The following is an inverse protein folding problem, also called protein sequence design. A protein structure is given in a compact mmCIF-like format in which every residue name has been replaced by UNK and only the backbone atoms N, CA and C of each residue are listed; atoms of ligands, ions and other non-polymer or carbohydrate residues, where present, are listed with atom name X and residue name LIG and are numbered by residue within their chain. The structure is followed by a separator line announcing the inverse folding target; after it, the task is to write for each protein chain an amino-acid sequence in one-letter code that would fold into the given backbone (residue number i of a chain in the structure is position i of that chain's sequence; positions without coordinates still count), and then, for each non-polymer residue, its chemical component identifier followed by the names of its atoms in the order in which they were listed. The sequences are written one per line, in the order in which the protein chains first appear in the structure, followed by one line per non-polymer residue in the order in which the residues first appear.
data_IF_259223089256
#
_entry.id   IF_259223089256
#
_cell.length_a   1.000
_cell.length_b   1.000
_cell.length_c   1.000
_cell.angle_alpha   90.00
_cell.angle_beta   90.00
_cell.angle_gamma   90.00
#
_symmetry.space_group_name_H-M   'P 1'
#
loop_
_entity.id
_entity.type
_entity.pdbx_description
1 polymer ?
#
# COMPACT_ATOMS: atom_id res chain seq x y z
N UNK A 1 3.23 -9.59 2.30
CA UNK A 1 2.36 -9.97 1.79
C UNK A 1 1.89 -9.19 0.89
N UNK A 2 1.36 -10.16 -0.41
CA UNK A 2 1.42 -9.02 -1.52
C UNK A 2 -0.67 -9.27 -1.94
N UNK A 3 -1.26 -8.53 -2.13
CA UNK A 3 -2.32 -8.72 -2.92
C UNK A 3 -2.40 -7.83 -4.26
N UNK A 4 -2.56 -8.64 -5.58
CA UNK A 4 -3.04 -8.01 -6.98
C UNK A 4 -4.03 -8.17 -7.41
N UNK A 5 -4.56 -6.76 -7.80
CA UNK A 5 -5.66 -6.68 -8.84
C UNK A 5 -5.63 -6.19 -10.19
N UNK A 6 -4.72 -7.66 -10.93
CA UNK A 6 -4.41 -7.62 -12.11
C UNK A 6 -5.25 -6.53 -12.79
N UNK A 7 -6.60 -6.85 -12.94
CA UNK A 7 -7.15 -6.62 -13.95
C UNK A 7 -7.90 -4.45 -13.60
N UNK A 8 -7.47 -4.47 -12.82
CA UNK A 8 -7.20 -2.88 -12.60
C UNK A 8 -5.49 -2.50 -12.89
N UNK A 9 -4.65 -3.07 -13.31
CA UNK A 9 -2.88 -2.93 -13.10
C UNK A 9 -2.36 -3.25 -11.64
N UNK A 10 -2.80 -3.01 -10.58
CA UNK A 10 -2.30 -2.29 -9.33
C UNK A 10 -2.10 -3.55 -8.48
N UNK A 11 -0.59 -3.76 -7.77
CA UNK A 11 -0.09 -4.49 -6.45
C UNK A 11 -0.02 -3.99 -5.42
N UNK A 12 -0.53 -4.46 -4.47
CA UNK A 12 -0.60 -3.84 -2.81
C UNK A 12 0.32 -4.73 -2.10
N UNK A 13 1.09 -4.14 -1.68
CA UNK A 13 2.42 -5.09 -0.75
C UNK A 13 2.39 -4.37 0.73
N UNK A 14 2.30 -5.27 1.72
CA UNK A 14 2.69 -5.41 3.12
C UNK A 14 3.93 -5.01 3.14
N UNK A 15 4.94 -4.79 3.84
CA UNK A 15 5.91 -5.24 4.09
C UNK A 15 6.25 -5.02 5.23
N UNK A 16 6.21 -6.21 6.41
CA UNK A 16 6.18 -6.28 7.98
C UNK A 16 7.45 -5.92 8.52
N UNK A 17 8.72 -5.39 7.76
CA UNK A 17 10.09 -5.71 8.02
C UNK A 17 10.65 -6.37 9.15
N UNK A 18 11.55 -7.61 8.32
CA UNK A 18 13.22 -7.15 8.73
C UNK A 18 13.79 -7.63 7.52
N UNK A 19 13.75 -6.58 6.55
CA UNK A 19 14.55 -7.33 5.66
C UNK A 19 15.36 -6.01 4.96
N UNK A 20 15.88 -5.33 5.86
CA UNK A 20 16.99 -4.75 5.71
C UNK A 20 18.42 -5.44 5.19
N UNK A 21 19.29 -5.15 4.06
CA UNK A 21 20.05 -5.17 3.67
C UNK A 21 20.45 -6.44 3.49
N UNK A 22 20.30 -7.03 2.13
CA UNK A 22 20.97 -8.21 1.38
C UNK A 22 21.09 -7.37 -0.38
N UNK A 23 22.30 -7.25 -1.12
CA UNK A 23 22.13 -6.89 -1.79
C UNK A 23 21.61 -7.54 -3.02
N UNK A 24 21.30 -8.54 -3.60
CA UNK A 24 21.10 -9.02 -4.46
C UNK A 24 19.67 -9.26 -3.91
N UNK A 25 19.16 -8.81 -3.30
CA UNK A 25 17.32 -8.30 -3.06
C UNK A 25 17.45 -7.05 -3.32
N UNK A 26 18.21 -6.11 -3.47
CA UNK A 26 18.02 -5.24 -4.31
C UNK A 26 17.79 -4.93 -5.72
N UNK A 27 19.00 -5.67 -6.34
CA UNK A 27 18.31 -5.53 -7.51
C UNK A 27 17.56 -6.74 -7.89
N UNK A 28 16.91 -7.78 -7.43
CA UNK A 28 15.68 -8.28 -7.94
C UNK A 28 14.63 -7.56 -8.18
N UNK A 29 14.94 -6.62 -6.50
CA UNK A 29 13.54 -5.45 -6.42
C UNK A 29 13.76 -4.44 -7.28
N UNK A 30 14.61 -4.29 -7.89
CA UNK A 30 14.89 -3.12 -9.48
C UNK A 30 14.58 -3.89 -10.58
N UNK A 31 14.73 -5.19 -11.08
CA UNK A 31 14.50 -5.91 -12.12
C UNK A 31 12.64 -5.92 -12.16
N UNK A 32 12.50 -6.59 -10.68
CA UNK A 32 11.00 -6.46 -10.76
C UNK A 32 10.23 -5.70 -11.20
N UNK A 33 10.41 -4.08 -10.46
CA UNK A 33 10.06 -3.05 -10.33
C UNK A 33 9.97 -2.33 -12.06
N UNK A 34 10.95 -2.61 -12.77
CA UNK A 34 11.09 -2.32 -14.20
C UNK A 34 10.20 -3.12 -14.73
N UNK A 35 9.81 -4.54 -15.12
CA UNK A 35 8.89 -5.22 -15.61
C UNK A 35 7.71 -4.23 -14.92
N UNK A 36 7.19 -4.70 -13.96
CA UNK A 36 5.96 -4.21 -13.51
C UNK A 36 5.70 -2.73 -13.91
N UNK A 37 6.50 -1.48 -13.98
CA UNK A 37 6.38 0.17 -14.98
C UNK A 37 6.22 -0.63 -16.44
N UNK A 38 7.08 -1.20 -17.28
CA UNK A 38 6.88 -1.42 -18.69
C UNK A 38 5.27 -2.33 -18.84
N UNK A 39 4.52 -2.83 -17.95
CA UNK A 39 3.93 -3.27 -17.93
C UNK A 39 2.43 -2.77 -17.51
N UNK A 40 2.79 -1.31 -17.12
CA UNK A 40 1.82 -0.55 -16.47
C UNK A 40 1.05 -0.40 -15.16
N UNK A 41 2.03 -1.30 -14.55
CA UNK A 41 1.53 -1.83 -13.02
C UNK A 41 2.05 -1.21 -12.24
N UNK A 42 0.97 -0.45 -11.50
CA UNK A 42 0.96 0.24 -10.37
C UNK A 42 1.68 -0.30 -9.49
N UNK A 43 2.84 -0.33 -8.13
CA UNK A 43 2.89 -1.31 -7.20
C UNK A 43 3.02 -0.09 -6.02
N UNK A 44 2.34 -0.20 -4.90
CA UNK A 44 2.08 0.18 -3.81
C UNK A 44 2.43 -0.51 -2.51
N UNK A 45 3.64 0.37 -1.96
CA UNK A 45 4.44 -0.61 -0.72
C UNK A 45 3.39 0.36 0.45
N UNK A 46 3.21 -1.01 1.59
CA UNK A 46 2.61 -0.62 2.90
C UNK A 46 3.53 -0.85 3.66
N UNK A 47 4.54 0.03 4.42
CA UNK A 47 5.11 -0.53 5.47
C UNK A 47 4.24 -0.70 7.12
N UNK A 48 4.92 -2.19 7.57
CA UNK A 48 4.13 -2.26 9.27
C UNK A 48 4.09 -1.23 9.86
N UNK A 49 4.84 -0.10 10.32
CA UNK A 49 5.44 0.99 11.18
C UNK A 49 4.49 2.00 10.60
N UNK A 50 3.39 2.06 9.15
CA UNK A 50 2.86 3.17 8.94
C UNK A 50 1.45 2.57 9.04
N UNK A 51 1.11 1.34 9.07
CA UNK A 51 0.16 0.85 9.15
C UNK A 51 -0.33 0.72 10.86
N UNK A 52 0.00 0.85 11.75
CA UNK A 52 0.34 0.59 13.20
C UNK A 52 0.42 2.23 13.52
N UNK A 53 0.98 3.13 12.80
CA UNK A 53 1.26 4.56 13.23
C UNK A 53 0.73 5.41 12.84
N UNK A 54 -0.07 5.15 11.93
CA UNK A 54 -0.79 5.98 11.04
C UNK A 54 -2.31 5.24 9.94
N UNK A 55 -3.08 4.86 10.66
CA UNK A 55 -3.55 3.51 9.96
C UNK A 55 -4.71 4.70 9.07
N UNK A 56 -5.08 5.73 9.79
CA UNK A 56 -6.13 6.14 8.81
C UNK A 56 -5.29 6.84 7.38
N UNK A 57 -4.06 7.55 7.40
CA UNK A 57 -3.18 8.00 6.22
C UNK A 57 -2.84 6.85 5.49
N UNK A 58 -2.76 5.36 6.36
CA UNK A 58 -2.31 4.45 4.91
C UNK A 58 -3.34 4.02 4.27
N UNK A 59 -4.54 3.54 4.87
CA UNK A 59 -6.00 3.39 4.10
C UNK A 59 -6.23 4.20 2.79
N UNK A 60 -6.37 5.52 3.83
CA UNK A 60 -6.59 6.66 2.67
C UNK A 60 -5.90 6.67 1.64
N UNK A 61 -4.30 6.51 1.25
CA UNK A 61 -3.66 6.02 0.57
C UNK A 61 -4.08 4.86 -0.58
N UNK A 62 -3.64 3.90 0.29
CA UNK A 62 -4.81 2.69 -0.68
C UNK A 62 -5.92 2.71 -1.19
N UNK A 63 -7.22 3.71 -0.89
CA UNK A 63 -8.39 3.35 -1.26
C UNK A 63 -7.81 4.90 -2.75
N UNK A 64 -7.57 5.86 -2.60
CA UNK A 64 -6.94 6.75 -3.52
C UNK A 64 -6.22 5.59 -4.74
N UNK A 65 -5.27 4.96 -4.50
CA UNK A 65 -5.03 4.55 -5.16
C UNK A 65 -5.46 3.12 -6.11
N UNK A 66 -6.51 2.49 -5.33
CA UNK A 66 -7.42 1.26 -5.98
C UNK A 66 -8.53 2.32 -6.72
N UNK A 67 -8.98 3.53 -6.54
CA UNK A 67 -9.62 4.20 -7.10
C UNK A 67 -9.15 4.87 -8.92
N UNK A 68 -7.67 5.78 -8.46
CA UNK A 68 -7.49 6.08 -9.79
C UNK A 68 -6.90 4.77 -11.13
N UNK A 69 -7.10 3.95 -9.85
CA UNK A 69 -7.21 2.16 -11.30
C UNK A 69 -8.36 2.15 -11.91
N UNK A 70 -9.74 2.77 -11.56
CA UNK A 70 -10.81 2.75 -12.14
C UNK A 70 -12.05 1.92 -10.80
N UNK A 71 -11.03 1.15 -9.67
CA UNK A 71 -12.05 0.37 -9.56
C UNK A 71 -12.95 0.96 -8.23
N UNK A 72 -14.07 1.08 -8.43
CA UNK A 72 -15.42 1.29 -7.26
C UNK A 72 -15.08 0.84 -6.04
N UNK A 73 -14.38 1.72 -5.67
CA UNK A 73 -13.70 1.65 -4.11
C UNK A 73 -14.38 2.22 -2.77
N UNK A 74 -15.91 1.74 -2.23
CA UNK A 74 -17.05 2.02 -0.76
C UNK A 74 -16.28 2.76 0.25
N UNK A 75 -17.04 4.26 0.60
CA UNK A 75 -16.26 4.22 1.72
C UNK A 75 -15.88 3.74 2.89
N UNK A 76 -14.61 4.54 3.37
CA UNK A 76 -13.95 3.79 4.51
C UNK A 76 -14.14 3.65 5.76
N UNK A 77 -15.12 2.41 5.95
CA UNK A 77 -15.86 2.27 7.58
C UNK A 77 -14.71 2.55 8.72
N UNK A 78 -15.42 2.93 9.76
CA UNK A 78 -14.12 2.99 11.07
C UNK A 78 -14.07 1.90 12.25
N UNK A 79 -14.31 0.89 11.52
CA UNK A 79 -14.47 -0.34 12.07
C UNK A 79 -12.86 -0.85 12.42
N UNK A 80 -11.99 -0.35 11.45
CA UNK A 80 -10.71 -0.75 11.73
C UNK A 80 -9.76 -0.13 12.88
N UNK A 81 -10.25 0.96 13.21
CA UNK A 81 -9.94 1.99 14.60
C UNK A 81 -10.38 0.92 15.66
N UNK A 82 -10.67 -0.34 15.65
CA UNK A 82 -10.93 -1.03 16.84
C UNK A 82 -9.32 -1.69 17.09
N UNK A 83 -8.99 -2.20 15.72
CA UNK A 83 -7.81 -2.76 15.83
C UNK A 83 -6.41 -2.02 15.63
N UNK A 84 -6.27 -0.94 15.18
CA UNK A 84 -5.77 -0.32 14.90
C UNK A 84 -5.99 1.67 15.35
N UNK A 85 -5.73 1.71 16.99
CA UNK A 85 -5.82 2.96 17.43
C UNK A 85 -4.89 4.29 16.47
N UNK A 86 -5.68 4.91 16.46
CA UNK A 86 -5.45 6.46 15.86
C UNK A 86 -4.31 7.60 16.72
N UNK A 87 -3.40 8.15 16.49
CA UNK A 87 -2.26 8.95 17.32
C UNK A 87 -2.80 10.07 16.44
N UNK A 88 -2.33 11.11 17.92
CA UNK A 88 -2.74 12.62 16.85
C UNK A 88 -1.85 12.86 16.11
N UNK A 89 -2.61 13.13 14.93
CA UNK A 89 -1.83 13.57 13.40
C UNK A 89 -2.60 12.26 12.40
N UNK A 90 -2.98 11.22 12.84
CA UNK A 90 -3.56 10.09 11.94
C UNK A 90 -4.92 10.72 11.08
N UNK A 91 -4.19 11.99 10.31
CA UNK A 91 -5.70 12.13 9.56
C UNK A 91 -5.51 11.38 7.79
N UNK A 92 -6.74 10.85 7.88
CA UNK A 92 -7.12 10.57 6.58
C UNK A 92 -6.76 12.10 5.91
N UNK A 93 -5.96 12.00 4.13
CA UNK A 93 -6.06 12.84 3.63
C UNK A 93 -7.52 12.34 2.44
N UNK A 94 -8.36 12.93 2.64
CA UNK A 94 -9.49 12.82 2.00
C UNK A 94 -9.46 13.53 0.60
N UNK A 95 -9.53 13.19 -0.49
CA UNK A 95 -9.58 14.00 -1.57
C UNK A 95 -11.32 13.94 -2.22
#
# INVERSE_FOLDING_TARGET
MTISYLAYRLIIEYDGRQHAESQEQWHHDIERDEELDDGGIRRLVMVSNDIHRTPSRTLGRITRAMARQGMAVPPLKDEWRRHFPSRPGDLAMLA
#
